data_IF_601861638839
#
_entry.id   IF_601861638839
#
_cell.length_a   1.000
_cell.length_b   1.000
_cell.length_c   1.000
_cell.angle_alpha   90.00
_cell.angle_beta   90.00
_cell.angle_gamma   90.00
#
_symmetry.space_group_name_H-M   'P 1'
#
loop_
_entity.id
_entity.type
_entity.pdbx_description
1 polymer ?
#
# COMPACT_ATOMS: atom_id res chain seq x y z
N UNK A 1 3.40 -12.84 -48.74
CA UNK A 1 3.47 -14.16 -48.51
C UNK A 1 4.80 -14.33 -47.21
N UNK A 2 4.66 -14.21 -46.02
CA UNK A 2 5.38 -14.41 -45.52
C UNK A 2 5.20 -15.50 -44.80
N UNK A 3 5.98 -16.47 -44.38
CA UNK A 3 6.43 -17.60 -43.78
C UNK A 3 6.70 -17.76 -42.39
N UNK A 4 5.86 -17.70 -41.55
CA UNK A 4 6.16 -18.39 -40.07
C UNK A 4 6.58 -19.64 -39.85
N UNK A 5 8.11 -19.35 -39.77
CA UNK A 5 8.88 -20.55 -39.06
C UNK A 5 8.06 -20.66 -37.49
N UNK A 6 7.56 -22.22 -37.73
CA UNK A 6 6.91 -22.24 -36.38
C UNK A 6 8.17 -23.61 -35.87
N UNK A 7 9.38 -22.80 -34.60
CA UNK A 7 10.19 -23.89 -33.76
C UNK A 7 9.40 -23.97 -32.16
N UNK A 8 9.08 -25.70 -32.87
CA UNK A 8 8.99 -26.69 -31.46
C UNK A 8 10.30 -26.53 -30.99
N UNK A 9 9.99 -26.02 -30.30
CA UNK A 9 10.76 -26.45 -28.78
C UNK A 9 10.23 -27.60 -28.21
N UNK A 10 11.10 -28.66 -28.18
CA UNK A 10 11.01 -29.88 -27.91
C UNK A 10 11.26 -29.29 -26.24
N UNK A 11 10.67 -30.26 -25.85
CA UNK A 11 10.46 -30.27 -24.17
C UNK A 11 12.03 -30.51 -23.75
N UNK A 12 12.29 -30.03 -23.10
CA UNK A 12 14.02 -30.45 -22.40
C UNK A 12 13.91 -31.72 -21.87
N UNK A 13 15.06 -32.76 -22.36
CA UNK A 13 14.72 -34.15 -22.22
C UNK A 13 15.52 -34.53 -20.49
N UNK A 14 14.71 -34.56 -19.52
CA UNK A 14 15.20 -35.01 -18.07
C UNK A 14 13.85 -34.54 -17.26
N UNK A 15 13.06 -34.03 -17.56
CA UNK A 15 11.80 -34.71 -16.34
C UNK A 15 11.52 -35.83 -15.92
N UNK A 16 12.35 -36.31 -15.04
CA UNK A 16 11.85 -37.87 -14.64
C UNK A 16 10.08 -38.13 -13.87
N UNK A 17 9.37 -38.37 -15.57
CA UNK A 17 7.85 -38.71 -15.03
C UNK A 17 7.50 -39.41 -13.56
N UNK A 18 6.65 -38.28 -12.89
CA UNK A 18 6.09 -39.36 -11.65
C UNK A 18 5.69 -40.37 -12.27
N UNK A 19 5.81 -41.53 -11.02
CA UNK A 19 5.43 -43.02 -11.56
C UNK A 19 3.90 -42.64 -11.52
N UNK A 20 3.00 -43.47 -12.63
CA UNK A 20 1.75 -43.08 -12.86
C UNK A 20 1.14 -43.74 -11.22
N UNK A 21 0.00 -43.51 -10.33
CA UNK A 21 -0.14 -43.47 -9.44
C UNK A 21 0.05 -42.57 -8.30
N UNK A 22 1.01 -41.55 -8.23
CA UNK A 22 1.19 -40.76 -7.10
C UNK A 22 0.83 -39.46 -7.43
N UNK A 23 0.20 -38.99 -7.03
CA UNK A 23 -0.40 -37.54 -6.62
C UNK A 23 0.11 -36.24 -7.21
N UNK A 24 -0.09 -35.29 -6.65
CA UNK A 24 0.72 -34.55 -7.16
C UNK A 24 2.32 -34.22 -5.77
N UNK A 25 3.38 -33.34 -6.17
CA UNK A 25 4.07 -33.56 -5.37
C UNK A 25 3.92 -32.00 -4.59
N UNK A 26 3.93 -32.81 -3.11
CA UNK A 26 3.73 -31.27 -1.85
C UNK A 26 5.03 -30.90 -1.86
N UNK A 27 5.19 -29.62 -1.86
CA UNK A 27 6.08 -28.48 -1.18
C UNK A 27 6.04 -27.71 -0.90
N UNK A 28 6.17 -28.35 0.43
CA UNK A 28 6.01 -26.84 2.24
C UNK A 28 7.22 -25.84 1.91
N UNK A 29 6.19 -24.53 1.91
CA UNK A 29 6.83 -23.39 2.27
C UNK A 29 6.62 -22.74 3.15
N UNK A 30 7.72 -22.31 3.76
CA UNK A 30 7.73 -21.48 5.33
C UNK A 30 8.53 -20.08 4.41
N UNK A 31 7.69 -19.12 5.37
CA UNK A 31 8.24 -17.30 5.00
C UNK A 31 8.58 -17.10 6.63
N UNK A 32 9.25 -15.95 6.10
CA UNK A 32 9.94 -15.18 7.18
C UNK A 32 10.31 -13.85 7.23
N UNK A 33 9.27 -12.51 6.92
CA UNK A 33 9.91 -11.55 6.67
C UNK A 33 10.63 -11.01 8.16
N UNK A 34 11.68 -10.28 7.35
CA UNK A 34 13.04 -9.55 7.61
C UNK A 34 12.64 -8.20 7.70
N UNK A 35 12.13 -7.50 6.52
CA UNK A 35 11.93 -5.77 6.84
C UNK A 35 11.15 -5.92 5.65
N UNK A 36 10.56 -4.19 6.00
CA UNK A 36 9.69 -3.64 5.12
C UNK A 36 10.30 -2.29 4.51
N UNK A 37 10.66 -2.10 3.75
CA UNK A 37 11.64 -1.07 3.62
C UNK A 37 11.24 0.38 2.58
N UNK A 38 10.23 0.35 1.44
CA UNK A 38 9.61 1.49 1.64
C UNK A 38 8.19 0.69 0.54
N UNK A 39 6.95 1.56 0.98
CA UNK A 39 6.26 1.80 -0.06
C UNK A 39 6.26 2.88 -0.76
N UNK A 40 6.03 2.68 -1.93
CA UNK A 40 6.28 3.93 -3.00
C UNK A 40 4.71 4.15 -3.54
N UNK A 41 3.79 4.97 -3.19
CA UNK A 41 2.53 5.84 -3.63
C UNK A 41 2.62 5.82 -5.01
N UNK A 42 3.63 6.46 -5.66
CA UNK A 42 3.52 7.23 -6.88
C UNK A 42 3.75 5.78 -8.04
N UNK A 43 5.25 4.91 -7.82
CA UNK A 43 5.30 3.61 -8.72
C UNK A 43 4.31 2.61 -8.33
N UNK A 44 3.92 2.82 -7.56
CA UNK A 44 2.80 1.79 -6.65
C UNK A 44 3.72 0.25 -6.71
N UNK A 45 4.75 0.59 -5.69
CA UNK A 45 5.84 -0.68 -5.48
C UNK A 45 6.00 -0.54 -4.07
N UNK A 46 6.62 -1.71 -3.21
CA UNK A 46 6.87 -1.58 -2.06
C UNK A 46 7.89 -2.87 -2.16
N UNK A 47 9.22 -2.41 -0.89
CA UNK A 47 10.17 -3.76 -1.29
C UNK A 47 10.35 -4.26 0.04
N UNK A 48 10.67 -5.10 0.19
CA UNK A 48 10.34 -6.30 0.85
C UNK A 48 11.62 -7.43 1.17
N UNK A 49 12.20 -7.37 2.38
CA UNK A 49 12.86 -8.54 2.66
C UNK A 49 12.54 -9.74 3.22
N UNK A 50 13.45 -10.87 2.78
CA UNK A 50 12.29 -12.11 3.89
C UNK A 50 13.09 -13.56 3.42
N UNK A 51 12.99 -14.22 3.80
CA UNK A 51 13.19 -15.84 4.21
C UNK A 51 12.24 -16.94 3.76
N UNK A 52 12.52 -17.59 2.41
CA UNK A 52 11.74 -18.45 2.11
C UNK A 52 12.56 -19.79 2.22
N UNK A 53 11.99 -21.19 3.14
CA UNK A 53 12.77 -21.78 3.03
C UNK A 53 11.16 -22.99 2.37
N UNK A 54 11.99 -24.00 1.76
CA UNK A 54 10.83 -25.04 0.75
C UNK A 54 11.52 -26.49 1.40
N UNK A 55 10.55 -27.22 1.32
CA UNK A 55 10.82 -28.78 1.95
C UNK A 55 9.90 -29.80 0.49
N UNK A 56 10.48 -30.14 0.34
CA UNK A 56 10.01 -31.82 -0.14
C UNK A 56 10.49 -32.82 -0.37
N UNK A 57 9.55 -33.79 -0.57
CA UNK A 57 10.37 -35.07 -0.61
C UNK A 57 10.50 -35.77 -2.26
N UNK A 58 12.05 -36.25 -1.71
CA UNK A 58 12.37 -36.91 -3.28
C UNK A 58 12.76 -38.45 -2.62
N UNK A 59 12.37 -39.52 -3.06
CA UNK A 59 12.46 -40.91 -2.73
C UNK A 59 13.77 -41.61 -3.14
N UNK A 60 14.26 -40.74 -4.83
CA UNK A 60 15.92 -41.27 -4.52
C UNK A 60 16.75 -40.98 -3.89
N UNK A 61 16.43 -40.03 -2.82
CA UNK A 61 17.49 -39.78 -1.66
C UNK A 61 17.12 -39.83 -0.03
N UNK A 62 16.42 -41.20 -0.28
CA UNK A 62 15.83 -41.78 0.88
C UNK A 62 16.98 -42.48 1.59
N UNK A 63 17.66 -43.10 0.87
CA UNK A 63 19.05 -43.57 1.91
C UNK A 63 20.33 -42.98 1.75
N UNK A 64 20.60 -41.59 1.16
CA UNK A 64 21.47 -40.58 1.06
C UNK A 64 21.50 -40.24 2.61
N UNK A 65 23.30 -39.95 2.37
CA UNK A 65 23.80 -39.44 4.04
C UNK A 65 23.12 -37.76 4.35
N UNK A 66 22.61 -37.61 5.55
CA UNK A 66 22.15 -36.52 5.67
C UNK A 66 23.29 -35.25 5.77
N UNK A 67 23.14 -34.03 5.85
CA UNK A 67 23.51 -32.96 5.64
C UNK A 67 23.48 -32.28 4.04
N UNK A 68 24.40 -31.89 3.62
CA UNK A 68 24.62 -30.87 2.48
C UNK A 68 24.52 -31.64 0.96
N UNK A 69 23.46 -31.71 0.45
CA UNK A 69 24.13 -32.28 -1.37
C UNK A 69 25.29 -31.39 -1.99
N UNK A 70 25.99 -32.23 -2.77
CA UNK A 70 26.99 -31.65 -3.16
C UNK A 70 26.50 -31.02 -4.58
N UNK A 71 25.80 -32.01 -4.90
CA UNK A 71 25.14 -31.53 -6.41
C UNK A 71 23.19 -30.78 -6.56
N UNK A 72 22.37 -30.04 -6.97
CA UNK A 72 21.15 -30.01 -7.05
C UNK A 72 20.59 -31.21 -7.19
N UNK A 73 19.28 -31.65 -6.39
CA UNK A 73 18.61 -32.60 -6.78
C UNK A 73 18.11 -32.77 -8.09
N UNK A 74 17.92 -34.11 -8.56
CA UNK A 74 17.03 -34.10 -9.92
C UNK A 74 15.77 -33.60 -10.54
N UNK A 75 15.24 -33.18 -9.68
CA UNK A 75 13.76 -33.10 -9.55
C UNK A 75 13.76 -31.81 -8.39
N UNK A 76 13.49 -30.18 -8.82
CA UNK A 76 13.35 -29.59 -7.93
C UNK A 76 12.29 -28.11 -8.07
N UNK A 77 11.56 -27.44 -7.17
CA UNK A 77 10.64 -27.07 -7.51
C UNK A 77 11.23 -25.40 -7.88
N UNK A 78 10.71 -25.17 -9.16
CA UNK A 78 11.23 -23.59 -9.37
C UNK A 78 10.25 -22.07 -9.29
N UNK A 79 10.50 -21.96 -8.16
CA UNK A 79 9.15 -20.75 -7.62
C UNK A 79 10.05 -18.93 -7.98
N UNK A 80 8.47 -18.89 -8.62
CA UNK A 80 8.74 -17.29 -9.52
C UNK A 80 7.96 -16.30 -8.46
N UNK A 81 8.27 -15.62 -8.11
CA UNK A 81 7.72 -14.45 -7.43
C UNK A 81 7.25 -13.60 -8.49
N UNK A 82 5.63 -13.62 -9.05
CA UNK A 82 4.93 -13.18 -9.73
C UNK A 82 4.90 -11.64 -10.06
N UNK A 83 4.71 -11.08 -8.66
CA UNK A 83 4.48 -9.29 -9.13
C UNK A 83 5.45 -8.68 -8.97
N UNK A 84 6.95 -9.00 -8.92
CA UNK A 84 8.32 -8.56 -8.90
C UNK A 84 8.39 -8.40 -9.50
N UNK A 85 8.93 -6.64 -9.69
CA UNK A 85 9.75 -5.94 -10.83
C UNK A 85 10.81 -5.92 -10.81
N UNK A 86 11.96 -6.50 -9.30
CA UNK A 86 13.24 -6.73 -9.44
C UNK A 86 13.49 -7.83 -8.11
N UNK A 87 13.83 -8.98 -8.71
CA UNK A 87 14.74 -9.52 -7.40
C UNK A 87 16.05 -9.51 -7.27
N UNK A 88 16.01 -10.06 -6.03
CA UNK A 88 18.38 -9.90 -5.51
C UNK A 88 17.71 -11.02 -4.36
N UNK A 89 18.19 -12.63 -4.89
CA UNK A 89 18.90 -13.59 -3.95
C UNK A 89 19.96 -12.94 -3.12
N UNK A 90 20.40 -13.71 -2.29
CA UNK A 90 21.64 -12.94 -1.36
C UNK A 90 22.49 -14.41 -1.80
N UNK A 91 22.31 -15.35 -2.37
CA UNK A 91 22.76 -16.59 -2.53
C UNK A 91 22.12 -16.78 -3.92
N UNK A 92 23.77 -16.50 -5.11
CA UNK A 92 23.77 -16.59 -6.58
C UNK A 92 23.12 -18.39 -6.68
N UNK A 93 23.70 -19.08 -5.81
CA UNK A 93 23.49 -20.59 -5.82
C UNK A 93 22.60 -21.04 -5.09
N UNK A 94 21.59 -21.92 -4.85
CA UNK A 94 20.67 -22.48 -4.04
C UNK A 94 21.46 -23.75 -3.24
N UNK A 95 21.46 -23.80 -2.12
CA UNK A 95 21.77 -24.45 -1.50
C UNK A 95 21.05 -25.70 -0.83
N UNK A 96 20.94 -26.90 -1.11
CA UNK A 96 20.00 -27.76 -0.91
C UNK A 96 21.01 -28.37 0.09
N UNK A 97 19.68 -29.11 1.29
CA UNK A 97 20.55 -30.18 2.22
C UNK A 97 19.10 -31.28 2.97
N UNK A 98 19.49 -32.79 2.71
CA UNK A 98 19.02 -33.77 3.34
C UNK A 98 19.02 -33.16 4.75
N UNK A 99 17.57 -33.34 5.44
CA UNK A 99 17.40 -32.58 6.68
C UNK A 99 16.86 -34.14 7.47
N UNK A 100 15.83 -35.22 6.52
CA UNK A 100 15.87 -36.34 7.18
C UNK A 100 15.90 -37.22 5.86
N UNK A 101 15.45 -38.22 5.69
CA UNK A 101 15.60 -39.30 5.16
C UNK A 101 14.64 -38.98 3.90
N UNK A 102 15.09 -38.86 2.61
CA UNK A 102 14.34 -38.56 1.37
C UNK A 102 14.03 -36.91 1.91
N UNK A 103 14.47 -36.36 2.95
CA UNK A 103 13.03 -34.57 2.59
C UNK A 103 14.37 -33.94 2.63
N UNK A 104 14.16 -33.54 1.56
CA UNK A 104 15.09 -31.68 0.82
C UNK A 104 14.80 -30.81 1.64
N UNK A 105 15.52 -29.74 1.79
CA UNK A 105 15.50 -28.60 2.15
C UNK A 105 15.99 -27.55 1.26
N UNK A 106 15.49 -26.29 1.07
CA UNK A 106 16.69 -25.20 0.84
C UNK A 106 15.90 -24.09 1.47
N UNK A 107 16.97 -22.79 1.69
CA UNK A 107 16.75 -21.89 2.27
C UNK A 107 17.62 -20.53 1.78
N UNK A 108 16.40 -19.58 0.90
CA UNK A 108 17.18 -18.30 0.44
C UNK A 108 16.41 -17.49 1.26
N UNK A 109 17.43 -15.90 0.89
CA UNK A 109 17.24 -14.79 1.36
C UNK A 109 16.62 -13.75 0.23
N UNK A 110 15.83 -13.33 0.37
CA UNK A 110 14.99 -12.56 -1.01
C UNK A 110 15.01 -11.09 -0.38
N UNK A 111 15.73 -10.23 -1.42
CA UNK A 111 15.40 -9.01 -1.38
C UNK A 111 14.19 -7.94 -2.94
N UNK A 112 13.06 -8.13 -2.60
CA UNK A 112 12.27 -7.79 -3.73
C UNK A 112 11.45 -6.79 -3.69
N UNK A 113 12.04 -6.12 -5.01
CA UNK A 113 10.74 -4.82 -5.14
C UNK A 113 9.56 -5.20 -5.95
N UNK A 114 8.27 -4.75 -5.07
CA UNK A 114 6.92 -5.67 -5.58
C UNK A 114 5.88 -4.76 -6.24
N UNK A 115 5.46 -4.85 -7.27
CA UNK A 115 4.05 -4.02 -7.71
C UNK A 115 3.36 -4.46 -6.85
N UNK A 116 2.40 -3.60 -6.31
CA UNK A 116 1.19 -3.73 -5.74
C UNK A 116 0.14 -2.42 -6.08
N UNK A 117 -1.23 -2.75 -6.18
CA UNK A 117 -2.04 -1.61 -6.64
C UNK A 117 -2.74 -1.14 -5.31
N UNK A 118 -2.32 0.01 -4.86
CA UNK A 118 -2.97 0.75 -3.42
C UNK A 118 -4.22 1.56 -3.92
N UNK A 119 -4.66 1.32 -3.21
CA UNK A 119 -6.60 2.16 -2.57
C UNK A 119 -5.95 3.49 -2.05
N UNK A 120 -6.07 4.71 -2.29
CA UNK A 120 -5.70 5.82 -2.02
C UNK A 120 -6.81 6.66 -1.65
N UNK A 121 -8.04 5.98 -1.26
CA UNK A 121 -9.13 7.12 -1.23
C UNK A 121 -9.20 7.47 0.18
N UNK A 122 -8.76 6.93 1.17
CA UNK A 122 -8.54 7.58 2.26
C UNK A 122 -7.44 8.24 2.79
N UNK A 123 -6.64 7.95 1.88
CA UNK A 123 -5.31 9.08 2.20
C UNK A 123 -5.43 10.26 2.92
N UNK A 124 -4.84 10.53 3.76
CA UNK A 124 -3.75 10.07 4.58
C UNK A 124 -4.11 8.66 5.66
N UNK A 125 -4.97 8.04 6.11
CA UNK A 125 -5.44 7.62 6.81
C UNK A 125 -6.26 5.90 6.11
N UNK A 126 -4.94 5.58 5.68
CA UNK A 126 -5.28 4.15 4.41
C UNK A 126 -4.78 2.92 4.94
N UNK A 127 -5.23 2.04 4.93
CA UNK A 127 -4.76 0.76 5.20
C UNK A 127 -4.81 0.37 4.00
N UNK A 128 -3.37 -0.67 3.47
CA UNK A 128 -3.07 -1.63 2.62
C UNK A 128 -2.39 -2.84 2.56
N UNK A 129 -3.12 -3.87 2.05
CA UNK A 129 -2.99 -5.26 1.72
C UNK A 129 -1.61 -5.23 0.23
N UNK A 130 -0.50 -5.77 1.10
CA UNK A 130 0.47 -5.98 0.16
C UNK A 130 0.67 -6.91 -0.15
N UNK A 131 0.80 -7.46 -1.33
CA UNK A 131 0.58 -9.22 -1.59
C UNK A 131 1.92 -9.31 -2.16
N UNK A 132 2.50 -10.66 -2.15
CA UNK A 132 3.57 -11.33 -2.66
C UNK A 132 3.16 -12.44 -3.01
N UNK A 133 3.42 -12.80 -4.03
CA UNK A 133 2.58 -13.69 -5.32
C UNK A 133 3.55 -14.86 -6.04
N UNK A 134 3.85 -15.74 -4.99
CA UNK A 134 4.89 -16.83 -5.86
C UNK A 134 3.80 -18.23 -6.08
N UNK A 135 4.13 -18.44 -7.70
CA UNK A 135 4.18 -19.66 -8.33
C UNK A 135 5.14 -20.25 -8.78
N UNK A 136 5.40 -21.81 -9.04
CA UNK A 136 5.59 -22.88 -10.16
C UNK A 136 5.37 -23.08 -11.28
N UNK A 137 5.84 -21.98 -12.79
CA UNK A 137 5.41 -21.88 -14.04
C UNK A 137 5.92 -23.61 -14.91
N UNK A 138 6.65 -24.13 -14.40
CA UNK A 138 7.38 -25.72 -14.82
C UNK A 138 6.31 -27.05 -14.43
N UNK A 139 5.36 -26.50 -13.75
CA UNK A 139 4.89 -27.74 -12.79
C UNK A 139 2.79 -27.33 -12.37
N UNK A 140 2.31 -27.86 -13.62
CA UNK A 140 1.00 -27.74 -13.22
C UNK A 140 0.45 -28.16 -11.92
N UNK A 141 -1.18 -27.75 -11.46
CA UNK A 141 -1.36 -28.44 -10.22
C UNK A 141 -1.46 -29.86 -10.04
N UNK A 142 -1.48 -30.68 -11.04
CA UNK A 142 -1.06 -31.67 -11.35
C UNK A 142 -0.40 -32.56 -11.07
N UNK A 143 0.99 -31.74 -10.53
CA UNK A 143 2.16 -32.60 -10.48
C UNK A 143 3.00 -31.61 -9.43
N UNK A 144 2.53 -30.41 -9.04
CA UNK A 144 2.77 -29.68 -7.67
C UNK A 144 2.09 -28.77 -7.08
N UNK A 145 2.06 -28.82 -5.57
CA UNK A 145 1.23 -28.49 -5.07
C UNK A 145 2.00 -27.66 -3.91
N UNK A 146 2.14 -26.15 -3.68
CA UNK A 146 2.39 -25.85 -2.69
C UNK A 146 1.84 -25.57 -1.79
N UNK A 147 2.15 -25.96 -0.20
CA UNK A 147 1.53 -26.09 0.95
C UNK A 147 2.01 -24.99 2.16
N UNK A 148 1.88 -24.50 3.11
CA UNK A 148 1.80 -23.75 3.93
C UNK A 148 2.74 -24.53 5.17
N UNK A 149 3.86 -23.93 5.30
CA UNK A 149 4.32 -25.39 6.36
C UNK A 149 4.67 -24.05 7.90
N UNK A 150 3.72 -24.36 8.96
CA UNK A 150 4.26 -23.82 9.99
C UNK A 150 5.43 -23.60 10.45
N UNK A 151 6.36 -22.82 10.60
CA UNK A 151 7.73 -22.71 11.35
C UNK A 151 7.39 -23.34 12.91
N UNK A 152 7.92 -24.22 13.14
CA UNK A 152 8.05 -25.13 15.05
C UNK A 152 7.33 -26.59 14.37
N UNK A 153 6.61 -27.03 13.46
CA UNK A 153 6.15 -28.36 13.44
C UNK A 153 7.66 -29.24 13.49
N UNK A 154 7.58 -30.17 14.27
CA UNK A 154 8.22 -31.38 14.28
C UNK A 154 8.43 -32.36 12.93
N UNK A 155 9.07 -32.35 12.03
CA UNK A 155 9.40 -33.68 10.79
C UNK A 155 9.20 -34.68 11.69
N UNK A 156 8.56 -35.60 11.43
CA UNK A 156 9.04 -37.58 11.91
C UNK A 156 8.63 -37.84 11.20
N UNK A 157 8.93 -38.20 9.55
CA UNK A 157 8.52 -39.26 8.37
C UNK A 157 7.86 -38.56 7.53
N UNK A 158 7.55 -39.21 6.22
CA UNK A 158 7.25 -38.74 5.32
C UNK A 158 5.24 -38.71 5.28
N UNK A 159 4.44 -38.92 6.64
CA UNK A 159 3.13 -38.75 6.76
C UNK A 159 3.42 -37.23 8.23
N UNK A 160 4.18 -36.99 8.88
CA UNK A 160 4.34 -35.51 9.74
C UNK A 160 4.22 -34.68 9.28
N UNK A 161 4.35 -34.51 7.56
CA UNK A 161 4.10 -32.82 6.66
C UNK A 161 2.66 -32.82 7.04
N UNK A 162 1.81 -32.75 8.07
CA UNK A 162 0.78 -32.29 8.10
C UNK A 162 -0.45 -31.16 8.14
N UNK A 163 -1.05 -30.61 6.93
CA UNK A 163 -1.50 -29.97 6.58
C UNK A 163 -2.11 -28.61 7.69
N UNK A 164 -1.21 -27.68 7.63
CA UNK A 164 -1.33 -26.92 8.93
C UNK A 164 -2.15 -25.37 8.35
N UNK A 165 -3.39 -25.60 7.79
CA UNK A 165 -3.91 -24.55 6.95
C UNK A 165 -4.65 -23.43 8.05
N UNK A 166 -4.06 -23.21 9.15
CA UNK A 166 -4.31 -22.30 10.15
C UNK A 166 -3.64 -20.92 9.78
N UNK A 167 -4.46 -19.61 10.13
CA UNK A 167 -3.28 -18.57 9.68
C UNK A 167 -2.40 -18.23 10.75
N UNK A 168 -0.96 -17.62 10.61
CA UNK A 168 -0.43 -17.40 11.41
C UNK A 168 -0.83 -16.27 12.39
N UNK A 169 -0.61 -16.52 13.20
CA UNK A 169 -0.76 -15.52 14.91
C UNK A 169 0.71 -14.51 14.43
N UNK A 170 0.56 -13.29 14.35
CA UNK A 170 1.44 -12.23 14.39
C UNK A 170 2.98 -12.17 15.24
N UNK A 171 2.19 -12.91 15.97
CA UNK A 171 3.98 -13.01 16.35
C UNK A 171 4.93 -13.83 16.09
N UNK A 172 4.86 -14.90 14.95
CA UNK A 172 5.71 -15.59 14.39
C UNK A 172 6.31 -15.05 13.34
N UNK A 173 5.78 -14.17 12.58
CA UNK A 173 6.96 -13.41 12.26
C UNK A 173 7.19 -12.21 12.18
N UNK A 174 6.66 -11.24 13.15
CA UNK A 174 7.12 -10.13 13.79
C UNK A 174 8.21 -9.60 14.33
N UNK A 175 8.67 -10.69 15.30
CA UNK A 175 10.20 -11.39 15.78
C UNK A 175 11.49 -10.28 14.77
N UNK A 176 11.39 -10.31 13.59
CA UNK A 176 12.47 -10.39 12.41
C UNK A 176 11.82 -8.78 11.45
N UNK A 177 10.92 -8.13 12.04
CA UNK A 177 10.55 -7.32 11.27
C UNK A 177 10.99 -6.28 12.04
N UNK A 178 11.49 -5.78 12.63
CA UNK A 178 11.78 -4.69 13.36
C UNK A 178 12.08 -3.14 12.89
N UNK A 179 12.09 -2.96 11.59
CA UNK A 179 12.24 -2.60 10.78
C UNK A 179 11.39 -2.27 9.25
N UNK A 180 10.57 -1.56 9.89
CA UNK A 180 9.53 -0.90 8.87
C UNK A 180 9.63 0.29 8.11
N UNK A 181 9.41 1.10 6.88
CA UNK A 181 9.27 2.63 6.96
C UNK A 181 8.81 2.92 8.14
N UNK A 182 9.35 4.42 8.30
CA UNK A 182 8.80 4.93 9.17
C UNK A 182 7.49 5.58 8.99
N UNK A 183 6.73 5.52 8.07
CA UNK A 183 5.64 6.13 7.45
C UNK A 183 4.17 5.00 7.69
N UNK A 184 4.74 3.67 7.61
CA UNK A 184 3.90 2.55 7.78
C UNK A 184 4.07 1.47 8.82
N UNK A 185 2.47 1.16 9.50
CA UNK A 185 2.99 -0.30 10.39
C UNK A 185 2.76 -1.14 10.07
N UNK A 186 3.37 -2.69 10.14
CA UNK A 186 2.73 -3.64 9.94
C UNK A 186 1.98 -4.28 11.03
N UNK A 187 0.88 -4.59 10.99
CA UNK A 187 -0.25 -5.41 12.07
C UNK A 187 -0.48 -6.41 11.49
N UNK A 188 -0.33 -6.89 10.37
CA UNK A 188 -0.35 -8.50 10.24
C UNK A 188 0.50 -9.10 9.13
N UNK A 189 0.17 -10.49 8.88
CA UNK A 189 1.09 -11.13 7.45
C UNK A 189 -0.30 -12.13 7.61
N UNK A 190 -0.48 -12.33 6.62
CA UNK A 190 -1.47 -13.48 6.26
C UNK A 190 -1.17 -13.99 5.28
N UNK A 191 -0.86 -15.73 5.25
CA UNK A 191 -0.22 -16.95 4.26
C UNK A 191 -1.54 -17.69 3.57
N UNK A 192 -1.62 -17.57 2.57
CA UNK A 192 -2.80 -18.77 2.02
C UNK A 192 -2.11 -19.38 0.79
N UNK A 193 -2.90 -20.07 0.33
CA UNK A 193 -2.55 -21.12 -0.39
C UNK A 193 -3.97 -21.38 -1.67
N UNK A 194 -3.21 -21.49 -2.81
CA UNK A 194 -4.73 -21.50 -3.48
C UNK A 194 -4.09 -21.97 -5.19
N UNK A 195 -5.03 -22.30 -6.00
CA UNK A 195 -4.57 -22.42 -7.44
C UNK A 195 -4.85 -21.13 -8.46
N UNK A 196 -4.22 -20.87 -9.14
CA UNK A 196 -4.83 -19.79 -10.24
C UNK A 196 -4.61 -20.33 -11.61
N UNK A 197 -5.23 -20.18 -12.41
CA UNK A 197 -5.18 -20.78 -14.18
C UNK A 197 -5.34 -19.50 -14.68
N UNK A 198 -4.31 -19.70 -16.00
CA UNK A 198 -4.28 -18.68 -16.70
C UNK A 198 -4.66 -18.98 -18.33
N UNK A 199 -5.85 -18.42 -18.77
CA UNK A 199 -6.21 -18.34 -19.54
C UNK A 199 -5.42 -18.61 -20.99
N UNK A 200 -4.14 -17.74 -20.66
CA UNK A 200 -3.02 -17.77 -21.96
C UNK A 200 -2.51 -19.32 -22.02
N UNK A 201 -2.47 -19.95 -21.16
CA UNK A 201 -2.06 -21.10 -21.14
C UNK A 201 -2.66 -22.54 -21.19
N UNK A 202 -3.75 -22.21 -22.18
CA UNK A 202 -5.29 -23.24 -21.90
C UNK A 202 -5.46 -23.71 -20.58
N UNK A 203 -5.84 -22.85 -19.94
CA UNK A 203 -6.45 -22.78 -18.80
C UNK A 203 -5.60 -23.38 -17.58
N UNK A 204 -4.38 -24.20 -17.78
CA UNK A 204 -3.69 -24.96 -17.23
C UNK A 204 -3.80 -24.33 -15.37
N UNK A 205 -3.96 -24.75 -13.86
CA UNK A 205 -3.95 -24.52 -12.67
C UNK A 205 -2.54 -24.80 -11.90
N UNK A 206 -2.18 -23.35 -11.60
CA UNK A 206 -0.74 -23.42 -11.06
C UNK A 206 -1.13 -23.64 -9.57
N UNK A 207 -0.16 -24.13 -8.97
CA UNK A 207 -0.21 -23.76 -7.62
C UNK A 207 0.51 -22.33 -6.62
N UNK A 208 -0.56 -21.33 -6.14
CA UNK A 208 -0.03 -20.29 -5.82
C UNK A 208 0.20 -20.41 -3.96
N UNK A 209 1.04 -19.87 -3.72
CA UNK A 209 1.34 -18.93 -2.12
C UNK A 209 1.34 -17.52 -2.25
N UNK A 210 0.13 -17.33 -0.99
CA UNK A 210 0.10 -16.04 -1.53
C UNK A 210 0.64 -15.78 0.03
N UNK A 211 1.40 -14.68 0.29
CA UNK A 211 1.52 -14.14 1.15
C UNK A 211 0.98 -12.42 1.06
N UNK A 212 0.24 -11.95 2.01
CA UNK A 212 -0.42 -10.51 2.57
C UNK A 212 0.44 -10.29 3.45
N UNK A 213 0.64 -8.77 3.32
CA UNK A 213 1.29 -8.05 4.35
C UNK A 213 0.00 -6.83 4.66
N UNK A 214 -0.67 -6.72 5.53
CA UNK A 214 -1.30 -5.89 6.21
C UNK A 214 -0.41 -4.76 6.77
N UNK A 215 -0.75 -3.62 6.25
CA UNK A 215 0.15 -2.24 6.69
C UNK A 215 -0.63 -1.36 6.85
N UNK A 216 -0.78 -0.33 7.71
CA UNK A 216 -1.77 0.85 8.28
C UNK A 216 -0.49 2.53 7.90
N UNK A 217 -0.75 3.20 7.50
CA UNK A 217 -0.14 4.50 7.28
C UNK A 217 -0.42 5.49 8.68
N UNK A 218 0.85 5.62 8.67
CA UNK A 218 0.86 6.71 9.98
C UNK A 218 0.29 8.30 9.29
N UNK A 219 -0.87 8.71 9.52
CA UNK A 219 -0.76 9.83 9.39
C UNK A 219 -0.28 11.52 9.85
N UNK A 220 0.35 11.08 11.01
CA UNK A 220 0.73 12.53 11.46
C UNK A 220 1.73 12.89 10.55
N UNK A 221 2.40 13.01 9.48
CA UNK A 221 3.42 13.74 8.85
C UNK A 221 2.48 14.72 8.07
N UNK A 222 1.06 13.96 7.78
CA UNK A 222 0.51 14.89 6.42
C UNK A 222 -0.59 15.67 7.02
N UNK A 223 -0.80 15.37 8.34
CA UNK A 223 -1.87 16.13 9.17
C UNK A 223 -0.94 17.17 9.88
N UNK A 224 -0.27 16.88 10.59
CA UNK A 224 0.86 18.61 10.98
C UNK A 224 1.34 19.11 9.71
N UNK A 225 1.81 18.76 8.69
CA UNK A 225 2.46 19.19 7.70
C UNK A 225 1.90 19.80 6.74
N UNK A 226 0.72 19.45 6.34
CA UNK A 226 -0.36 19.33 4.96
C UNK A 226 -1.53 20.17 6.03
N UNK A 227 -2.40 19.54 6.56
CA UNK A 227 -3.73 19.81 6.89
C UNK A 227 -3.84 20.79 7.86
N UNK A 228 -2.83 20.74 9.20
CA UNK A 228 -2.61 21.86 9.96
C UNK A 228 -2.36 23.32 9.23
N UNK A 229 -1.42 23.44 8.41
CA UNK A 229 -0.83 24.67 7.64
C UNK A 229 -1.98 24.89 6.51
N UNK A 230 -2.91 24.08 5.85
CA UNK A 230 -3.80 24.64 5.17
C UNK A 230 -4.97 24.91 6.30
N UNK A 231 -5.01 24.99 7.49
CA UNK A 231 -6.10 25.29 8.53
C UNK A 231 -6.00 26.23 8.44
N UNK A 232 -4.54 26.58 9.15
CA UNK A 232 -3.98 28.41 9.50
C UNK A 232 -4.11 28.97 8.48
N UNK A 233 -3.74 28.85 7.65
CA UNK A 233 -3.47 29.66 5.83
C UNK A 233 -4.71 30.04 5.72
N UNK A 234 -6.16 29.58 5.94
CA UNK A 234 -7.56 29.45 5.98
C UNK A 234 -8.31 30.21 6.81
N UNK A 235 -7.83 30.03 8.04
CA UNK A 235 -8.05 30.83 9.08
C UNK A 235 -7.43 32.02 9.12
N UNK A 236 -6.74 32.17 8.87
CA UNK A 236 -5.57 33.93 8.90
C UNK A 236 -6.86 34.46 8.50
N UNK A 237 -7.14 34.80 6.93
CA UNK A 237 -7.76 35.75 6.56
C UNK A 237 -9.31 35.98 7.18
N UNK A 238 -9.67 35.39 8.26
CA UNK A 238 -10.90 35.71 8.98
C UNK A 238 -10.73 36.69 9.97
N UNK A 239 -9.27 37.56 10.07
CA UNK A 239 -9.34 38.72 10.70
C UNK A 239 -9.97 39.89 9.67
N UNK A 240 -10.30 40.03 8.57
CA UNK A 240 -11.06 40.63 7.94
C UNK A 240 -12.22 40.70 8.22
N UNK A 241 -13.07 40.17 9.19
CA UNK A 241 -14.08 40.05 10.10
C UNK A 241 -14.25 40.95 11.04
N UNK A 242 -13.02 41.80 11.32
CA UNK A 242 -12.49 42.83 12.49
C UNK A 242 -12.28 43.65 11.53
N UNK A 243 -11.81 44.36 10.48
CA UNK A 243 -11.56 45.59 9.73
C UNK A 243 -12.88 46.21 9.38
N UNK A 244 -12.84 47.53 9.21
CA UNK A 244 -13.74 48.30 8.66
C UNK A 244 -14.06 48.12 7.63
N UNK A 245 -16.20 47.88 7.35
CA UNK A 245 -16.88 47.51 6.17
C UNK A 245 -15.85 48.34 5.12
N UNK A 246 -15.86 49.36 5.68
CA UNK A 246 -15.33 50.92 4.72
C UNK A 246 -13.55 50.69 3.59
N UNK A 247 -13.38 49.71 4.48
CA UNK A 247 -11.56 49.43 4.13
C UNK A 247 -11.37 47.91 3.14
N UNK A 248 -12.46 48.43 1.88
CA UNK A 248 -11.69 47.19 0.69
C UNK A 248 -10.63 46.86 0.85
N UNK A 249 -9.66 47.61 0.62
CA UNK A 249 -8.00 47.78 0.06
C UNK A 249 -7.73 46.78 1.00
N UNK A 250 -7.31 46.99 1.66
CA UNK A 250 -7.04 46.28 2.95
C UNK A 250 -7.97 44.74 2.85
N UNK A 251 -9.13 45.12 2.87
CA UNK A 251 -9.80 43.55 3.03
C UNK A 251 -9.73 42.40 2.07
N UNK A 252 -9.61 43.36 0.55
CA UNK A 252 -9.20 42.17 -0.39
C UNK A 252 -7.70 42.16 -0.38
N UNK A 253 -6.52 43.31 0.15
CA UNK A 253 -5.40 42.65 0.12
C UNK A 253 -5.18 41.52 0.58
N UNK A 254 -5.49 40.84 1.69
CA UNK A 254 -5.43 40.07 2.91
C UNK A 254 -6.17 38.92 2.42
N UNK A 255 -7.31 38.77 1.34
CA UNK A 255 -7.98 37.44 1.13
C UNK A 255 -6.79 37.60 -0.22
N UNK A 256 -6.23 38.11 -0.90
CA UNK A 256 -5.93 37.57 -2.21
C UNK A 256 -4.80 37.27 -1.74
N UNK A 257 -3.79 37.82 -0.50
CA UNK A 257 -2.47 37.43 -0.37
C UNK A 257 -2.66 35.96 0.46
N UNK A 258 -3.90 35.14 0.75
CA UNK A 258 -4.21 34.34 1.26
C UNK A 258 -4.28 33.13 0.69
N UNK A 259 -5.12 33.76 -0.67
CA UNK A 259 -5.37 32.38 -1.78
C UNK A 259 -4.27 32.06 -2.53
N UNK A 260 -3.19 32.86 -2.86
CA UNK A 260 -1.85 32.88 -3.18
C UNK A 260 -1.12 32.18 -2.07
N UNK A 261 -1.74 31.85 -1.21
CA UNK A 261 -0.40 31.27 0.12
C UNK A 261 -1.27 29.58 -0.17
N UNK A 262 -2.57 29.84 -0.26
CA UNK A 262 -2.92 28.14 -0.08
C UNK A 262 -3.05 27.50 -1.54
N UNK A 263 -2.70 28.42 -2.48
CA UNK A 263 -2.89 27.82 -4.09
C UNK A 263 -0.68 27.36 -4.03
N UNK A 264 -0.11 28.28 -3.55
CA UNK A 264 1.19 27.91 -3.46
C UNK A 264 1.71 26.68 -2.25
N UNK A 265 0.37 26.62 -0.84
CA UNK A 265 0.50 25.53 -0.56
C UNK A 265 0.29 23.82 -1.24
N UNK A 266 -1.19 24.19 -1.90
CA UNK A 266 -1.74 23.24 -2.80
C UNK A 266 -0.97 22.55 -4.01
N UNK A 267 0.26 23.84 -3.95
CA UNK A 267 1.21 23.12 -5.44
C UNK A 267 2.00 22.14 -4.82
N UNK A 268 2.68 22.35 -3.52
CA UNK A 268 3.20 22.07 -2.69
C UNK A 268 2.75 20.01 -2.56
N UNK A 269 1.52 20.19 -1.77
CA UNK A 269 0.47 18.63 -1.89
C UNK A 269 0.97 18.25 -2.81
N UNK A 270 0.43 18.61 -4.18
CA UNK A 270 0.71 17.88 -5.18
C UNK A 270 1.93 17.63 -6.00
N UNK A 271 3.07 17.58 -5.32
CA UNK A 271 4.23 16.81 -5.26
C UNK A 271 4.12 15.87 -4.49
N UNK A 272 3.81 15.82 -3.28
CA UNK A 272 3.93 14.47 -2.34
C UNK A 272 2.81 12.96 -2.59
N UNK A 273 1.91 14.05 -3.32
CA UNK A 273 0.38 13.10 -3.10
C UNK A 273 0.44 12.40 -4.84
N UNK A 274 0.60 11.10 -5.10
CA UNK A 274 0.23 9.85 -6.14
C UNK A 274 -0.78 10.81 -7.38
N UNK A 275 -0.13 10.48 -8.90
CA UNK A 275 -1.31 11.14 -9.92
C UNK A 275 -1.93 9.84 -9.42
N UNK A 276 -3.60 9.93 -8.93
CA UNK A 276 -4.60 9.28 -8.84
C UNK A 276 -6.12 9.78 -9.63
N UNK A 277 -6.66 8.95 -10.55
CA UNK A 277 -7.59 9.09 -11.43
C UNK A 277 -9.04 9.34 -10.55
N UNK A 278 -9.00 9.39 -8.91
CA UNK A 278 -10.15 9.51 -8.03
C UNK A 278 -10.03 10.57 -6.94
N UNK A 279 -10.61 11.38 -6.12
CA UNK A 279 -10.49 12.36 -5.48
C UNK A 279 -10.02 11.23 -3.61
N UNK A 280 -9.34 11.72 -3.22
CA UNK A 280 -8.64 11.41 -1.87
C UNK A 280 -9.58 12.39 -0.68
N UNK A 281 -9.63 11.87 0.72
CA UNK A 281 -9.70 12.59 1.29
C UNK A 281 -9.04 14.05 1.63
N UNK A 282 -7.58 13.75 0.88
CA UNK A 282 -6.75 15.00 0.97
C UNK A 282 -7.53 15.75 0.00
N UNK A 283 -7.89 15.93 -1.02
CA UNK A 283 -8.43 16.52 -1.88
C UNK A 283 -9.69 17.19 -1.48
N UNK A 284 -10.16 16.59 -0.49
CA UNK A 284 -11.57 17.41 -0.07
C UNK A 284 -11.03 18.27 0.90
N UNK A 285 -10.01 18.69 1.77
CA UNK A 285 -9.52 19.51 2.82
C UNK A 285 -9.16 20.74 1.86
N UNK A 286 -8.05 20.55 0.70
CA UNK A 286 -7.70 21.34 -0.36
C UNK A 286 -8.34 22.11 -1.04
N UNK A 287 -9.78 21.18 -1.71
CA UNK A 287 -10.63 21.91 -2.16
C UNK A 287 -12.00 22.92 -1.03
N UNK A 288 -12.00 22.24 -0.17
CA UNK A 288 -12.88 23.10 0.86
C UNK A 288 -12.55 23.98 1.72
N UNK A 289 -10.81 24.10 1.92
CA UNK A 289 -9.96 25.16 2.48
C UNK A 289 -10.16 26.48 1.14
N UNK A 290 -10.21 26.17 0.06
CA UNK A 290 -10.09 26.97 -1.13
C UNK A 290 -11.90 27.65 -1.06
N UNK A 291 -12.52 26.75 -1.34
CA UNK A 291 -13.68 27.33 -1.35
C UNK A 291 -14.48 28.39 -0.48
N UNK A 292 -13.72 27.92 0.98
CA UNK A 292 -14.09 28.56 2.18
C UNK A 292 -13.78 30.17 1.93
N UNK A 293 -12.11 29.67 1.49
CA UNK A 293 -11.10 31.28 1.37
C UNK A 293 -12.35 32.09 -0.02
N UNK A 294 -12.68 31.75 -1.47
CA UNK A 294 -13.78 32.37 -2.06
C UNK A 294 -14.97 32.91 -1.77
N UNK A 295 -15.40 32.22 -0.50
CA UNK A 295 -16.69 32.83 0.50
C UNK A 295 -16.21 33.88 0.96
N UNK A 296 -15.01 34.10 1.69
CA UNK A 296 -14.48 35.09 1.99
C UNK A 296 -14.51 36.50 1.43
N UNK A 297 -13.80 36.01 0.39
CA UNK A 297 -13.76 37.02 -0.15
C UNK A 297 -15.13 37.75 -0.93
N UNK A 298 -15.68 36.89 -1.71
CA UNK A 298 -17.17 37.02 -2.22
C UNK A 298 -17.87 38.03 -1.12
N UNK A 299 -17.50 37.39 0.19
CA UNK A 299 -18.09 38.09 1.01
C UNK A 299 -17.72 39.72 1.55
N UNK A 300 -16.45 39.71 1.57
CA UNK A 300 -15.93 41.28 1.41
C UNK A 300 -16.32 42.26 0.62
N UNK A 301 -16.48 41.28 -1.30
CA UNK A 301 -16.71 42.38 -1.86
C UNK A 301 -18.69 42.58 -1.79
N UNK A 302 -19.47 41.80 -1.48
CA UNK A 302 -20.22 41.97 -0.50
C UNK A 302 -20.97 43.29 0.30
N UNK A 303 -20.20 43.21 1.23
CA UNK A 303 -20.18 44.12 2.40
C UNK A 303 -19.53 45.67 1.46
N UNK A 304 -18.67 45.30 0.73
CA UNK A 304 -17.98 46.92 0.08
C UNK A 304 -19.94 47.32 -0.58
N UNK A 305 -19.98 46.58 -1.73
CA UNK A 305 -21.23 47.05 -2.53
C UNK A 305 -22.20 47.66 -1.47
N UNK A 306 -22.34 46.88 -0.35
CA UNK A 306 -23.81 47.21 0.38
C UNK A 306 -23.03 48.48 1.16
N UNK A 307 -21.94 48.83 1.52
CA UNK A 307 -21.38 50.42 2.18
C UNK A 307 -21.60 51.55 1.34
N UNK A 308 -21.10 51.22 0.16
CA UNK A 308 -21.02 51.74 -0.94
C UNK A 308 -22.36 52.44 -1.61
N UNK A 309 -23.47 51.89 -1.44
CA UNK A 309 -24.85 51.82 -2.17
C UNK A 309 -25.47 52.69 -1.30
N UNK A 310 -25.38 52.43 0.34
CA UNK A 310 -25.91 53.37 1.38
C UNK A 310 -25.20 54.30 1.48
N UNK A 311 -23.81 54.97 0.83
CA UNK A 311 -23.35 55.70 1.57
C UNK A 311 -23.64 56.90 1.19
N UNK A 312 -24.00 58.31 1.78
CA UNK A 312 -24.67 59.28 1.89
C UNK A 312 -26.30 59.05 1.62
N UNK A 313 -27.25 58.01 1.83
CA UNK A 313 -28.42 57.66 1.91
C UNK A 313 -28.73 57.65 3.63
N UNK A 314 -30.38 57.88 3.57
CA UNK A 314 -31.29 57.80 5.06
C UNK A 314 -30.42 56.59 5.32
N UNK A 315 -30.06 55.38 4.55
CA UNK A 315 -30.16 54.01 4.67
C UNK A 315 -29.09 54.01 5.06
N UNK A 316 -27.75 54.39 5.10
CA UNK A 316 -26.33 54.59 5.09
C UNK A 316 -26.23 53.55 7.02
N UNK A 317 -27.18 54.02 8.32
CA UNK A 317 -26.71 53.69 9.02
C UNK A 317 -27.16 51.55 9.39
N UNK A 318 -28.26 51.59 8.47
CA UNK A 318 -28.62 50.44 8.31
C UNK A 318 -27.60 49.73 7.53
N UNK A 319 -27.25 49.92 6.24
CA UNK A 319 -26.15 49.30 5.83
C UNK A 319 -25.50 49.12 6.53
N UNK A 320 -24.52 49.99 7.39
CA UNK A 320 -23.55 49.95 8.71
C UNK A 320 -23.73 48.26 9.29
N UNK A 321 -24.92 48.69 9.85
CA UNK A 321 -25.60 47.52 10.66
C UNK A 321 -25.37 46.66 9.86
N UNK A 322 -26.02 46.11 9.38
CA UNK A 322 -26.09 44.96 8.53
C UNK A 322 -24.97 44.66 8.06
N UNK A 323 -23.83 45.24 7.35
CA UNK A 323 -22.45 44.47 7.68
C UNK A 323 -21.95 44.24 8.69
N UNK A 324 -21.95 44.72 9.58
CA UNK A 324 -21.22 44.23 10.77
C UNK A 324 -21.85 43.21 11.24
N UNK A 325 -23.23 42.86 11.18
CA UNK A 325 -24.06 41.62 11.26
C UNK A 325 -23.69 40.82 10.90
N UNK A 326 -23.27 40.89 9.65
CA UNK A 326 -22.71 39.86 8.49
C UNK A 326 -21.16 39.01 8.82
N UNK A 327 -20.48 40.41 8.97
CA UNK A 327 -19.29 39.82 9.39
C UNK A 327 -19.04 39.19 10.93
N UNK A 328 -20.01 39.35 11.98
CA UNK A 328 -20.25 38.75 12.71
C UNK A 328 -20.45 36.87 12.90
N UNK A 329 -21.81 36.85 12.04
CA UNK A 329 -21.85 35.99 11.85
C UNK A 329 -20.98 35.12 10.88
N UNK A 330 -20.35 35.37 10.29
CA UNK A 330 -19.35 35.20 9.32
C UNK A 330 -18.05 34.50 10.59
N UNK A 331 -17.92 35.04 11.30
CA UNK A 331 -16.94 35.52 12.63
C UNK A 331 -17.00 34.20 12.96
N UNK A 332 -17.92 34.00 13.52
CA UNK A 332 -18.63 32.98 14.50
C UNK A 332 -19.52 31.72 13.96
N UNK A 333 -19.13 31.67 12.32
CA UNK A 333 -19.71 30.44 11.84
C UNK A 333 -18.81 29.63 11.45
N UNK A 334 -17.52 30.55 10.93
CA UNK A 334 -16.83 29.87 9.70
C UNK A 334 -15.13 29.58 10.27
N UNK A 335 -14.68 29.56 11.42
CA UNK A 335 -14.14 29.18 11.87
C UNK A 335 -14.13 27.82 12.89
N UNK A 336 -15.04 27.87 13.45
CA UNK A 336 -15.89 27.17 14.17
C UNK A 336 -16.23 25.52 13.64
N UNK A 337 -16.61 25.81 12.27
CA UNK A 337 -17.30 25.02 11.07
C UNK A 337 -16.13 24.40 10.63
N UNK A 338 -14.73 25.21 10.61
CA UNK A 338 -13.46 24.60 9.64
C UNK A 338 -12.78 23.72 11.23
N UNK A 339 -12.61 24.48 11.99
CA UNK A 339 -11.86 23.40 13.51
C UNK A 339 -12.80 22.32 13.60
N UNK A 340 -14.49 22.48 13.40
CA UNK A 340 -14.55 20.95 13.91
C UNK A 340 -14.64 19.85 12.58
N UNK A 341 -14.90 20.38 11.41
CA UNK A 341 -14.27 19.37 9.92
C UNK A 341 -13.18 19.08 10.37
N UNK A 342 -12.41 19.71 10.72
CA UNK A 342 -10.99 18.93 11.21
C UNK A 342 -11.05 17.55 12.29
N UNK A 343 -11.35 18.14 13.46
CA UNK A 343 -11.57 17.18 13.95
C UNK A 343 -12.31 16.33 13.84
N UNK A 344 -13.70 16.29 13.35
CA UNK A 344 -14.46 14.76 13.19
C UNK A 344 -13.45 14.00 12.08
N UNK A 345 -13.20 14.56 10.79
CA UNK A 345 -11.81 13.94 10.28
C UNK A 345 -11.04 12.97 10.97
N UNK A 346 -10.38 13.78 11.94
CA UNK A 346 -9.29 13.25 12.90
C UNK A 346 -10.28 12.14 13.13
N UNK A 347 -11.50 11.91 13.97
CA UNK A 347 -12.02 11.13 14.72
C UNK A 347 -12.36 9.96 14.03
N UNK A 348 -13.04 10.22 12.61
CA UNK A 348 -13.13 9.08 12.08
C UNK A 348 -11.80 8.11 11.58
N UNK A 349 -10.54 8.34 11.41
CA UNK A 349 -9.88 8.12 11.54
C UNK A 349 -8.65 7.66 12.02
N UNK A 350 -8.86 8.19 13.43
CA UNK A 350 -7.77 8.07 14.52
C UNK A 350 -8.13 6.71 15.54
#
# INVERSE_FOLDING_TARGET
>A
MLLCLGLLLAPPAGAAEAPPGAGPRKVYVSFALTGLSSVDDVNETFDADFYMRLRWYDPTLANAPLGNLDAPPAWRPNLEIINAKSVSKQLEEDTYQLVAPGIVQTVNRYRVTLASKLDLRRFPFDEQDLPILVEDFQHSTEELVLVHERVGARLQGAEALAECSAPLHGDDVLELASSGPSEWELHGVHVGTGMHRYTFFDDIGYSRFNITLHVERRPQYYVFKLILVLLLLVLAPCVVFFLDPESLGERSGICITALLAVIAHNYIACTVLPRIAYLCVMDYFMFGGQAVLFLIVVESLCVHQVVKRTQGTEYESRGLRFTRALDRVCLYSIPPALLLAGASVYALYA
#
